data_IF_819682087155
#
_entry.id   IF_819682087155
#
_cell.length_a   1.000
_cell.length_b   1.000
_cell.length_c   1.000
_cell.angle_alpha   90.00
_cell.angle_beta   90.00
_cell.angle_gamma   90.00
#
_symmetry.space_group_name_H-M   'P 1'
#
loop_
_entity.id
_entity.type
_entity.pdbx_description
1 polymer ?
#
# COMPACT_ATOMS: atom_id res chain seq x y z
N UNK A 1 -31.97 2.43 13.75
CA UNK A 1 -32.75 2.07 12.98
C UNK A 1 -33.77 0.96 12.83
N UNK A 2 -34.65 1.00 13.38
CA UNK A 2 -36.13 -0.30 13.24
C UNK A 2 -35.50 -2.09 12.46
N UNK A 3 -35.33 -2.70 13.31
CA UNK A 3 -35.48 -3.85 12.90
C UNK A 3 -36.85 -4.73 12.27
N UNK A 4 -37.36 -4.52 11.40
CA UNK A 4 -38.69 -4.85 10.99
C UNK A 4 -38.11 -6.84 11.07
N UNK A 5 -38.80 -6.65 11.80
CA UNK A 5 -38.77 -8.69 12.24
C UNK A 5 -39.82 -9.50 10.68
N UNK A 6 -39.03 -9.47 9.96
CA UNK A 6 -40.07 -9.91 8.57
C UNK A 6 -40.50 -11.37 8.57
N UNK A 7 -40.60 -11.99 9.47
CA UNK A 7 -41.07 -13.77 10.06
C UNK A 7 -42.01 -14.10 9.30
N UNK A 8 -42.95 -13.40 8.51
CA UNK A 8 -44.23 -14.20 7.86
C UNK A 8 -44.82 -13.15 6.69
N UNK A 9 -43.73 -12.48 5.79
CA UNK A 9 -43.48 -11.97 4.56
C UNK A 9 -43.29 -13.21 3.35
N UNK A 10 -44.64 -13.63 3.08
CA UNK A 10 -44.27 -14.16 1.69
C UNK A 10 -43.90 -13.63 0.51
N UNK A 11 -43.24 -13.99 -0.72
CA UNK A 11 -42.51 -13.18 -1.46
C UNK A 11 -43.45 -14.17 -2.42
N UNK A 12 -44.12 -13.62 -4.14
CA UNK A 12 -44.86 -14.32 -5.09
C UNK A 12 -43.92 -13.76 -6.51
N UNK A 13 -43.16 -14.75 -6.77
CA UNK A 13 -42.43 -14.02 -8.05
C UNK A 13 -43.17 -14.25 -9.37
N UNK A 14 -43.34 -13.28 -10.29
CA UNK A 14 -44.07 -13.51 -11.48
C UNK A 14 -44.30 -14.82 -12.71
N UNK A 15 -45.79 -15.04 -12.49
CA UNK A 15 -46.22 -16.65 -13.05
C UNK A 15 -45.83 -17.89 -12.66
N UNK A 16 -46.84 -18.17 -11.49
CA UNK A 16 -46.67 -19.35 -11.16
C UNK A 16 -45.97 -20.41 -10.12
N UNK A 17 -45.45 -19.47 -9.65
CA UNK A 17 -44.27 -19.62 -8.43
C UNK A 17 -44.55 -19.83 -6.84
N UNK A 18 -44.54 -21.02 -6.36
CA UNK A 18 -44.16 -21.09 -5.02
C UNK A 18 -44.10 -20.09 -4.02
N UNK A 19 -44.90 -19.58 -3.27
CA UNK A 19 -44.28 -18.86 -2.17
C UNK A 19 -43.16 -18.67 -1.26
N UNK A 20 -42.52 -17.85 -1.56
CA UNK A 20 -41.07 -17.68 -1.32
C UNK A 20 -41.26 -17.39 -0.03
N UNK A 21 -40.95 -18.22 1.28
CA UNK A 21 -40.55 -17.49 2.91
C UNK A 21 -39.59 -17.28 2.93
N UNK A 22 -39.46 -15.41 3.41
CA UNK A 22 -38.89 -14.68 3.36
C UNK A 22 -37.30 -15.15 4.64
N UNK A 23 -38.06 -15.51 5.97
CA UNK A 23 -37.44 -16.08 7.06
C UNK A 23 -36.91 -17.11 6.69
N UNK A 24 -37.01 -18.18 5.63
CA UNK A 24 -35.81 -18.81 5.29
C UNK A 24 -34.57 -18.83 4.95
N UNK A 25 -35.09 -17.86 3.98
CA UNK A 25 -33.76 -17.03 2.97
C UNK A 25 -32.67 -16.51 4.43
N UNK A 26 -32.95 -15.18 5.25
CA UNK A 26 -32.52 -14.93 6.22
C UNK A 26 -31.92 -15.94 7.01
N UNK A 27 -32.59 -17.67 7.47
CA UNK A 27 -31.78 -18.07 8.51
C UNK A 27 -30.63 -18.96 7.36
N UNK A 28 -30.82 -19.25 6.27
CA UNK A 28 -29.69 -19.81 5.38
C UNK A 28 -28.58 -19.47 4.94
N UNK A 29 -28.57 -17.82 5.21
CA UNK A 29 -27.55 -16.61 4.75
C UNK A 29 -26.87 -16.79 6.20
N UNK A 30 -27.30 -16.85 7.35
CA UNK A 30 -26.51 -17.02 8.27
C UNK A 30 -25.91 -18.28 8.54
N UNK A 31 -25.98 -19.56 7.75
CA UNK A 31 -25.37 -20.60 7.48
C UNK A 31 -24.43 -19.99 6.45
N UNK A 32 -23.29 -21.53 6.77
CA UNK A 32 -21.60 -21.30 5.92
C UNK A 32 -22.02 -21.58 4.45
N UNK A 33 -22.86 -21.76 3.96
CA UNK A 33 -23.64 -22.00 2.59
C UNK A 33 -23.39 -21.08 1.45
N UNK A 34 -22.96 -21.70 0.48
CA UNK A 34 -22.97 -20.88 -1.03
C UNK A 34 -23.72 -20.21 -1.80
N UNK A 35 -23.97 -19.72 -2.25
CA UNK A 35 -25.42 -18.94 -2.98
C UNK A 35 -26.08 -19.29 -3.38
N UNK A 36 -25.10 -20.42 -4.88
CA UNK A 36 -25.69 -21.60 -5.21
C UNK A 36 -27.01 -22.38 -3.93
N UNK A 37 -26.36 -22.74 -3.11
CA UNK A 37 -27.11 -23.87 -2.39
C UNK A 37 -27.77 -23.43 -1.70
N UNK A 38 -27.67 -21.90 -1.50
CA UNK A 38 -29.07 -21.64 -1.71
C UNK A 38 -29.99 -20.66 -1.70
N UNK A 39 -29.65 -20.61 -3.43
CA UNK A 39 -30.61 -20.93 -3.94
C UNK A 39 -31.30 -21.74 -4.50
N UNK A 40 -30.60 -23.31 -4.73
CA UNK A 40 -31.21 -24.34 -4.71
C UNK A 40 -32.37 -24.73 -3.66
N UNK A 41 -31.56 -24.70 -2.78
CA UNK A 41 -32.64 -25.08 -1.11
C UNK A 41 -34.06 -24.70 -1.17
N UNK A 42 -34.19 -23.03 -1.90
CA UNK A 42 -34.97 -22.38 -1.79
C UNK A 42 -35.75 -22.47 -3.19
N UNK A 43 -35.50 -23.62 -4.03
CA UNK A 43 -36.47 -23.88 -5.00
C UNK A 43 -36.11 -22.66 -6.41
N UNK A 44 -35.07 -21.42 -6.68
CA UNK A 44 -34.99 -20.49 -6.95
C UNK A 44 -33.73 -19.97 -7.27
N UNK A 45 -33.72 -19.57 -9.12
CA UNK A 45 -32.35 -18.79 -9.96
C UNK A 45 -31.53 -18.15 -8.81
N UNK A 46 -30.27 -17.68 -8.24
CA UNK A 46 -29.31 -17.04 -8.08
C UNK A 46 -29.80 -15.46 -8.22
N UNK A 47 -29.73 -15.29 -9.36
CA UNK A 47 -30.76 -13.88 -9.66
C UNK A 47 -31.85 -13.36 -9.41
N UNK A 48 -32.70 -14.59 -8.77
CA UNK A 48 -34.03 -14.02 -7.90
C UNK A 48 -33.95 -14.30 -6.91
N UNK A 49 -32.75 -14.91 -6.25
CA UNK A 49 -32.31 -14.25 -4.78
C UNK A 49 -31.36 -13.50 -4.35
N UNK A 50 -30.55 -12.95 -5.68
CA UNK A 50 -30.46 -11.28 -5.07
C UNK A 50 -31.70 -10.22 -5.63
N UNK A 51 -31.93 -10.27 -6.28
CA UNK A 51 -33.69 -9.44 -6.44
C UNK A 51 -33.95 -9.62 -5.08
N UNK A 52 -34.62 -10.92 -4.23
CA UNK A 52 -35.16 -10.65 -2.91
C UNK A 52 -34.63 -10.06 -2.13
N UNK A 53 -32.76 -10.60 -1.32
CA UNK A 53 -32.16 -10.30 -0.87
C UNK A 53 -31.77 -8.24 -1.25
N UNK A 54 -31.66 -7.46 -2.14
CA UNK A 54 -31.65 -6.51 -2.25
C UNK A 54 -32.85 -5.88 -2.20
N UNK A 55 -34.78 -6.60 -2.27
CA UNK A 55 -35.66 -6.37 -2.27
C UNK A 55 -36.02 -5.65 -0.69
N UNK A 56 -35.79 -7.27 -0.27
CA UNK A 56 -35.99 -6.72 1.60
C UNK A 56 -35.20 -6.50 1.96
N UNK A 57 -33.69 -5.88 1.76
CA UNK A 57 -32.78 -5.30 2.53
C UNK A 57 -32.06 -6.75 3.44
N UNK A 58 -32.31 -7.85 3.00
CA UNK A 58 -32.13 -8.97 4.19
C UNK A 58 -29.93 -9.11 4.37
N UNK A 59 -30.15 -8.96 5.39
CA UNK A 59 -28.58 -8.79 6.32
C UNK A 59 -28.06 -10.17 5.99
N UNK A 60 -27.04 -10.52 4.73
CA UNK A 60 -26.55 -11.76 5.07
C UNK A 60 -25.53 -11.80 5.12
N UNK A 61 -24.31 -12.66 5.42
CA UNK A 61 -23.16 -12.36 5.54
C UNK A 61 -22.39 -11.87 4.35
N UNK A 62 -22.71 -9.68 4.90
CA UNK A 62 -22.52 -8.83 4.18
C UNK A 62 -20.99 -8.75 4.09
N UNK A 63 -20.32 -8.53 3.41
CA UNK A 63 -18.42 -7.87 3.16
C UNK A 63 -18.29 -7.45 4.11
N UNK A 64 -17.55 -8.12 4.70
CA UNK A 64 -16.34 -7.95 5.96
C UNK A 64 -16.84 -6.55 6.28
N UNK A 65 -17.30 -5.89 7.13
CA UNK A 65 -17.83 -4.44 7.49
C UNK A 65 -16.35 -3.65 7.52
N UNK A 66 -16.49 -2.81 6.51
CA UNK A 66 -15.59 -1.74 6.00
C UNK A 66 -14.61 -1.33 7.42
N UNK A 67 -15.24 -0.90 8.56
CA UNK A 67 -14.47 -1.38 10.14
C UNK A 67 -13.35 -2.63 10.22
N UNK A 68 -13.43 -3.28 10.10
CA UNK A 68 -13.06 -4.89 9.86
C UNK A 68 -11.71 -4.54 9.10
N UNK A 69 -11.73 -4.26 7.76
CA UNK A 69 -10.70 -4.00 6.91
C UNK A 69 -9.82 -2.55 7.08
N UNK A 70 -10.51 -1.90 7.71
CA UNK A 70 -10.02 -0.57 8.25
C UNK A 70 -8.86 -0.72 9.57
N UNK A 71 -9.20 -1.82 10.19
CA UNK A 71 -8.56 -2.09 11.19
C UNK A 71 -7.19 -3.28 10.66
N UNK A 72 -7.56 -3.88 10.06
CA UNK A 72 -6.34 -4.91 9.47
C UNK A 72 -5.65 -4.38 8.63
N UNK A 73 -5.99 -3.73 7.53
CA UNK A 73 -5.29 -3.64 5.74
C UNK A 73 -4.00 -2.88 6.34
N UNK A 74 -4.46 -1.68 7.07
CA UNK A 74 -2.97 -0.61 7.35
C UNK A 74 -2.09 -1.16 8.14
N UNK A 75 -1.67 -2.27 8.86
CA UNK A 75 -0.36 -3.06 9.13
C UNK A 75 0.41 -3.80 8.30
N UNK A 76 -0.58 -4.39 7.45
CA UNK A 76 -0.07 -4.90 5.91
C UNK A 76 0.80 -4.08 4.79
N UNK A 77 0.00 -2.98 4.61
CA UNK A 77 0.42 -2.02 3.99
C UNK A 77 1.63 -1.04 4.36
N UNK A 78 1.38 -0.82 5.90
CA UNK A 78 2.77 -0.37 6.22
C UNK A 78 3.69 -1.13 5.60
N UNK A 79 4.03 -2.13 5.96
CA UNK A 79 4.55 -3.16 6.20
C UNK A 79 5.14 -3.90 4.92
N UNK A 80 4.63 -3.29 3.47
CA UNK A 80 4.89 -3.07 2.06
C UNK A 80 4.71 -5.13 1.81
N UNK A 81 3.81 -5.86 2.62
CA UNK A 81 3.44 -6.68 1.94
C UNK A 81 2.66 -7.03 0.97
N UNK A 82 2.99 -7.82 0.22
CA UNK A 82 2.29 -7.89 -1.18
C UNK A 82 0.56 -8.62 -0.82
N UNK A 83 -0.15 -8.26 -1.43
CA UNK A 83 -1.45 -8.19 -1.66
C UNK A 83 -1.82 -9.89 -1.41
N UNK A 84 -1.20 -10.75 -2.50
CA UNK A 84 -1.35 -12.43 -2.40
C UNK A 84 -0.84 -12.22 -0.76
N UNK A 85 0.11 -12.29 -0.26
CA UNK A 85 0.40 -12.77 1.15
C UNK A 85 -0.85 -12.29 1.93
N UNK A 86 -1.28 -11.02 2.34
CA UNK A 86 -1.89 -9.88 2.89
C UNK A 86 -3.50 -10.89 2.94
N UNK A 87 -3.83 -11.22 1.67
CA UNK A 87 -4.95 -12.57 1.75
C UNK A 87 -4.91 -13.71 2.50
N UNK A 88 -3.69 -14.57 1.99
CA UNK A 88 -3.82 -15.75 2.60
C UNK A 88 -3.33 -15.59 4.56
N UNK A 89 -3.09 -14.04 4.83
CA UNK A 89 -2.65 -14.14 6.24
C UNK A 89 -4.33 -13.97 6.93
N UNK A 90 -4.99 -12.59 5.98
CA UNK A 90 -6.41 -12.30 6.56
C UNK A 90 -7.31 -12.87 6.20
N UNK A 91 -7.33 -13.89 5.18
CA UNK A 91 -8.53 -14.52 4.71
C UNK A 91 -9.22 -13.54 4.03
N UNK A 92 -8.65 -12.32 3.60
CA UNK A 92 -9.49 -11.41 2.86
C UNK A 92 -9.17 -11.52 1.26
N UNK A 93 -10.54 -11.49 0.62
CA UNK A 93 -10.45 -11.39 -0.84
C UNK A 93 -9.25 -10.50 -1.79
N UNK A 94 -8.63 -10.84 -2.62
CA UNK A 94 -8.30 -9.89 -3.23
C UNK A 94 -8.64 -8.53 -3.88
N UNK A 95 -9.70 -9.06 -4.15
CA UNK A 95 -10.72 -7.67 -4.76
C UNK A 95 -11.07 -6.79 -3.66
N UNK A 96 -11.54 -7.51 -2.26
CA UNK A 96 -11.49 -6.38 -1.15
C UNK A 96 -10.25 -5.56 -0.92
N UNK A 97 -9.28 -6.10 -0.83
CA UNK A 97 -7.95 -5.60 -0.63
C UNK A 97 -7.75 -4.65 -1.94
N UNK A 98 -7.95 -4.66 -2.64
CA UNK A 98 -8.00 -4.05 -4.48
C UNK A 98 -8.56 -2.85 -3.92
N UNK A 99 -9.59 -3.12 -3.87
CA UNK A 99 -10.66 -1.88 -3.57
C UNK A 99 -10.31 -0.95 -2.41
N UNK A 100 -10.25 -1.57 -1.28
CA UNK A 100 -9.71 -0.82 0.14
C UNK A 100 -8.26 0.16 -0.36
N UNK A 101 -7.21 -0.51 -0.60
CA UNK A 101 -6.49 0.19 -1.02
C UNK A 101 -6.38 1.47 -1.99
N UNK A 102 -7.07 1.15 -2.83
CA UNK A 102 -7.36 2.29 -3.77
C UNK A 102 -8.79 3.50 -3.25
N UNK A 103 -9.46 2.79 -2.35
CA UNK A 103 -10.29 3.70 -1.39
C UNK A 103 -9.46 4.43 -0.28
N UNK A 104 -8.53 4.14 0.14
CA UNK A 104 -7.65 4.61 1.58
C UNK A 104 -6.30 4.84 1.56
N UNK A 105 -5.88 4.08 0.15
CA UNK A 105 -4.54 5.55 0.19
C UNK A 105 -5.36 6.07 -1.15
N UNK A 106 -5.61 7.27 -0.77
CA UNK A 106 -5.77 8.57 -1.98
C UNK A 106 -4.76 8.64 -3.61
N UNK A 107 -3.98 7.46 -3.80
CA UNK A 107 -2.45 6.78 -4.67
C UNK A 107 -2.71 5.55 -4.45
N UNK A 108 -2.73 5.55 -6.02
CA UNK A 108 -2.80 4.16 -6.81
C UNK A 108 -1.04 3.57 -6.83
N UNK A 109 -1.13 2.27 -6.35
CA UNK A 109 -0.21 1.54 -6.56
C UNK A 109 0.90 2.53 -7.51
N UNK A 110 0.73 2.84 -8.45
CA UNK A 110 1.68 3.53 -9.18
C UNK A 110 2.12 5.28 -8.95
N UNK A 111 1.03 5.79 -8.25
CA UNK A 111 1.16 7.34 -7.55
C UNK A 111 2.15 6.76 -6.46
N UNK A 112 2.19 6.09 -5.73
CA UNK A 112 2.88 5.29 -4.35
C UNK A 112 3.92 5.12 -5.01
N UNK A 113 4.37 4.41 -5.67
CA UNK A 113 5.62 4.13 -6.59
C UNK A 113 6.46 5.37 -6.92
N UNK A 114 5.57 6.06 -7.48
CA UNK A 114 6.00 7.55 -7.70
C UNK A 114 6.57 8.62 -6.57
N UNK A 115 5.67 8.67 -5.42
CA UNK A 115 5.95 9.39 -4.74
C UNK A 115 7.16 8.94 -4.26
N UNK A 116 7.45 7.26 -3.32
CA UNK A 116 8.29 6.58 -2.73
C UNK A 116 9.60 6.75 -3.70
N UNK A 117 9.37 6.88 -4.95
CA UNK A 117 10.62 7.25 -5.46
C UNK A 117 11.31 8.54 -6.10
N UNK A 118 10.44 9.62 -5.55
CA UNK A 118 10.65 10.80 -5.58
C UNK A 118 11.61 10.92 -4.09
N UNK A 119 11.01 10.66 -3.24
CA UNK A 119 11.70 10.83 -1.59
C UNK A 119 13.11 10.16 -1.77
N UNK A 120 13.38 8.84 -2.61
CA UNK A 120 14.51 7.72 -2.19
C UNK A 120 15.06 8.42 -2.95
N UNK A 121 15.54 9.38 -4.23
CA UNK A 121 15.39 9.31 -5.40
C UNK A 121 16.95 10.39 -4.42
N UNK A 122 17.09 11.18 -4.08
CA UNK A 122 17.89 12.88 -2.88
C UNK A 122 18.17 12.12 -1.98
N UNK A 123 18.27 10.52 -1.60
CA UNK A 123 18.85 9.58 -0.58
C UNK A 123 20.59 9.20 -1.35
N UNK A 124 21.33 8.88 -0.21
CA UNK A 124 22.31 8.50 -0.45
C UNK A 124 22.62 7.10 -0.64
N UNK A 125 21.23 6.26 -0.37
CA UNK A 125 20.83 5.28 -0.89
C UNK A 125 21.46 4.52 -1.90
N UNK A 126 21.76 3.11 -2.07
CA UNK A 126 22.44 2.57 -4.05
C UNK A 126 20.94 2.47 -4.55
N UNK A 127 21.05 2.54 -6.06
CA UNK A 127 20.11 1.85 -6.73
C UNK A 127 19.54 0.54 -6.47
N UNK A 128 20.23 -0.04 -6.08
CA UNK A 128 20.11 -1.27 -6.07
C UNK A 128 19.00 -1.43 -5.03
N UNK A 129 19.41 -1.07 -3.53
CA UNK A 129 17.98 -0.95 -2.31
C UNK A 129 17.09 0.22 -2.83
N UNK A 130 16.71 0.70 -3.53
CA UNK A 130 15.73 1.49 -3.92
C UNK A 130 14.67 0.54 -4.48
N UNK A 131 15.45 0.09 -5.75
CA UNK A 131 14.94 -1.00 -6.94
C UNK A 131 14.54 -2.06 -5.78
N UNK A 132 15.23 -2.81 -4.63
CA UNK A 132 14.21 -3.81 -4.08
C UNK A 132 13.52 -3.12 -3.15
N UNK A 133 13.42 -2.01 -2.43
CA UNK A 133 12.11 -1.41 -1.82
C UNK A 133 10.88 -1.54 -2.28
N UNK A 134 11.24 -0.82 -3.75
CA UNK A 134 9.96 -0.34 -4.76
C UNK A 134 9.74 -1.21 -5.61
N UNK A 135 10.02 -2.69 -5.57
CA UNK A 135 9.78 -3.65 -6.57
C UNK A 135 9.92 -3.56 -7.84
N UNK A 136 10.96 -2.57 -8.60
CA UNK A 136 11.63 -1.98 -9.95
C UNK A 136 12.73 -2.74 -10.34
N UNK A 137 12.76 -1.84 -11.59
CA UNK A 137 14.46 -2.18 -12.37
C UNK A 137 15.19 -1.52 -11.56
N UNK A 138 16.35 -1.77 -11.39
CA UNK A 138 17.53 -0.91 -11.21
C UNK A 138 17.53 0.42 -12.22
N UNK A 139 17.35 -0.12 -13.44
CA UNK A 139 17.70 1.07 -14.36
C UNK A 139 16.32 2.11 -14.75
N UNK A 140 15.28 1.69 -14.14
CA UNK A 140 14.77 2.69 -13.74
C UNK A 140 15.06 3.66 -12.54
N UNK A 141 15.66 3.50 -11.29
CA UNK A 141 15.67 4.10 -10.54
C UNK A 141 16.86 5.10 -10.88
N UNK A 142 17.90 4.18 -12.27
CA UNK A 142 19.15 5.37 -12.41
C UNK A 142 18.22 6.70 -13.17
N UNK A 143 17.49 6.09 -14.09
CA UNK A 143 16.91 7.16 -15.06
C UNK A 143 15.77 8.15 -14.38
N UNK A 144 15.26 8.05 -13.34
CA UNK A 144 14.77 8.51 -11.85
C UNK A 144 15.63 9.80 -11.53
N UNK A 145 17.00 9.07 -10.86
CA UNK A 145 17.72 9.86 -11.03
C UNK A 145 18.46 11.00 -11.79
N UNK A 146 18.36 10.51 -12.81
CA UNK A 146 19.13 11.23 -13.62
C UNK A 146 18.50 12.96 -13.96
N UNK A 147 16.89 12.16 -14.26
CA UNK A 147 16.15 13.25 -14.65
C UNK A 147 16.12 14.62 -13.21
N UNK A 148 16.01 13.45 -12.45
CA UNK A 148 16.27 14.55 -10.76
C UNK A 148 17.47 15.53 -10.76
N UNK A 149 18.78 15.60 -11.42
CA UNK A 149 19.57 16.02 -11.15
C UNK A 149 20.37 15.32 -9.81
N UNK A 150 19.69 13.75 -9.45
CA UNK A 150 20.35 13.27 -8.36
C UNK A 150 21.22 12.30 -8.96
N UNK A 151 21.90 12.22 -10.10
CA UNK A 151 22.72 11.09 -10.46
C UNK A 151 23.83 11.02 -9.59
N UNK A 152 24.41 9.32 -10.15
CA UNK A 152 25.38 8.28 -8.82
C UNK A 152 26.64 9.70 -8.94
N UNK A 153 27.10 10.33 -9.55
CA UNK A 153 28.37 11.53 -9.00
C UNK A 153 27.64 12.24 -8.36
N UNK A 154 26.70 12.84 -8.42
CA UNK A 154 25.72 13.98 -7.31
C UNK A 154 26.30 13.53 -6.21
N UNK A 155 25.18 12.01 -5.78
CA UNK A 155 25.46 11.19 -4.73
C UNK A 155 26.58 10.49 -4.00
N UNK A 156 27.63 10.30 -5.05
CA UNK A 156 29.19 10.01 -4.51
C UNK A 156 29.72 11.35 -3.60
N UNK A 157 29.60 12.63 -4.43
CA UNK A 157 29.94 13.64 -3.92
C UNK A 157 29.53 13.98 -2.84
N UNK A 158 28.23 13.89 -2.49
CA UNK A 158 26.94 13.86 -1.08
C UNK A 158 27.77 13.38 -0.04
N UNK A 159 27.68 11.67 -0.70
CA UNK A 159 28.31 10.89 0.66
C UNK A 159 30.21 11.39 0.67
N UNK A 160 30.72 11.79 0.07
CA UNK A 160 31.89 12.23 0.85
C UNK A 160 32.00 13.53 1.24
N UNK A 161 31.17 14.30 1.09
CA UNK A 161 30.68 15.46 2.20
C UNK A 161 30.40 15.21 3.08
N UNK A 162 29.14 14.20 3.58
CA UNK A 162 29.32 13.79 4.80
C UNK A 162 30.38 13.52 5.69
N UNK A 163 30.65 12.57 5.07
CA UNK A 163 31.81 11.90 5.82
C UNK A 163 32.93 12.86 6.13
N UNK A 164 33.57 13.83 5.31
CA UNK A 164 34.52 15.28 5.46
C UNK A 164 33.40 15.59 6.45
N UNK A 165 32.28 16.05 6.77
CA UNK A 165 31.87 16.99 7.49
C UNK A 165 31.52 15.77 9.06
N UNK A 166 31.72 14.74 9.39
CA UNK A 166 31.31 14.06 10.64
C UNK A 166 33.00 13.80 10.74
N UNK A 167 33.83 13.80 10.22
CA UNK A 167 35.60 13.70 10.43
C UNK A 167 36.10 15.06 10.74
N UNK A 168 35.70 16.47 10.23
CA UNK A 168 35.99 17.58 10.92
C UNK A 168 35.55 17.76 12.41
N UNK A 169 34.34 17.42 12.59
CA UNK A 169 33.29 17.73 13.59
C UNK A 169 34.54 16.27 14.66
N UNK A 170 34.69 15.21 14.47
CA UNK A 170 35.43 14.21 15.39
C UNK A 170 36.72 15.01 15.45
N UNK A 171 37.53 16.17 14.91
CA UNK A 171 38.56 17.02 15.17
C UNK A 171 39.32 16.23 14.66
N UNK A 172 39.38 15.49 13.45
CA UNK A 172 40.32 15.08 12.40
C UNK A 172 41.40 15.73 11.63
N UNK A 173 42.63 15.94 11.84
CA UNK A 173 43.21 16.35 10.70
C UNK A 173 42.80 16.32 9.21
N UNK A 174 43.70 16.85 8.45
CA UNK A 174 43.51 17.12 7.01
C UNK A 174 43.87 15.49 6.15
N UNK A 175 45.01 15.18 6.78
CA UNK A 175 46.00 14.35 6.63
C UNK A 175 45.02 12.49 6.91
N UNK A 176 44.65 12.40 7.87
CA UNK A 176 44.05 11.41 8.78
C UNK A 176 42.85 11.53 7.64
N UNK A 177 41.68 12.74 7.32
CA UNK A 177 40.96 12.53 6.86
C UNK A 177 40.69 11.98 5.33
N UNK A 178 41.74 12.23 4.67
CA UNK A 178 42.28 11.79 3.39
C UNK A 178 42.57 10.09 3.22
N UNK A 179 43.37 9.95 4.88
CA UNK A 179 43.40 8.40 4.68
C UNK A 179 42.05 7.79 4.51
N UNK A 180 41.45 7.92 5.45
CA UNK A 180 40.04 7.38 5.74
C UNK A 180 38.95 7.09 4.48
N UNK A 181 38.84 8.60 4.37
CA UNK A 181 37.75 8.93 3.40
C UNK A 181 38.61 8.34 2.28
N UNK A 182 39.84 8.05 1.76
CA UNK A 182 40.52 7.64 0.46
C UNK A 182 40.48 8.63 -0.61
N UNK A 183 40.60 9.79 -0.13
CA UNK A 183 40.78 11.11 -1.14
C UNK A 183 41.44 11.82 -1.02
N UNK A 184 42.31 12.35 -2.16
CA UNK A 184 43.57 13.60 -1.90
C UNK A 184 43.43 14.34 -1.25
N UNK A 185 44.39 14.87 -0.10
CA UNK A 185 44.17 16.43 0.30
C UNK A 185 43.76 17.13 -0.25
N UNK A 186 44.15 17.75 -1.24
CA UNK A 186 43.83 18.77 -2.06
C UNK A 186 42.40 18.35 -2.58
N UNK A 187 41.73 17.41 -2.61
CA UNK A 187 40.40 17.46 -3.15
C UNK A 187 39.59 17.44 -1.61
N UNK A 188 40.03 17.11 -0.80
CA UNK A 188 39.67 17.09 1.05
C UNK A 188 39.19 18.88 1.29
N UNK A 189 40.27 19.63 0.89
CA UNK A 189 41.05 21.27 0.90
C UNK A 189 39.70 21.69 0.06
N UNK A 190 39.38 21.33 -1.22
CA UNK A 190 38.35 22.04 -2.10
C UNK A 190 37.14 21.86 -1.43
N UNK A 191 36.34 20.89 -1.07
CA UNK A 191 34.97 20.68 -0.69
C UNK A 191 35.12 21.43 1.06
N UNK A 192 36.40 21.53 1.87
CA UNK A 192 36.35 21.97 3.40
C UNK A 192 36.13 23.84 2.66
N UNK A 193 36.82 24.02 2.14
CA UNK A 193 36.55 25.60 1.48
C UNK A 193 35.42 26.16 0.62
N UNK A 194 34.57 24.67 -0.28
CA UNK A 194 33.36 24.93 -0.28
C UNK A 194 32.35 25.04 1.02
N UNK A 195 32.69 24.13 1.58
CA UNK A 195 31.51 24.20 3.08
C UNK A 195 31.53 25.62 3.73
N UNK A 196 32.35 26.12 3.82
CA UNK A 196 33.20 27.32 4.47
C UNK A 196 32.66 28.72 3.99
N UNK A 197 32.68 28.74 2.44
CA UNK A 197 32.25 29.89 1.60
C UNK A 197 30.15 29.32 1.62
N UNK A 198 29.86 28.28 1.63
CA UNK A 198 28.23 28.08 1.72
C UNK A 198 27.75 28.40 3.15
N UNK A 199 28.58 28.17 4.40
CA UNK A 199 27.64 28.50 5.92
C UNK A 199 28.11 29.70 5.70
N UNK A 200 28.99 30.68 4.83
CA UNK A 200 28.51 32.22 5.15
C UNK A 200 27.47 33.03 4.73
N UNK A 201 27.04 31.75 3.07
CA UNK A 201 26.03 32.64 2.51
C UNK A 201 24.80 32.26 3.21
N UNK A 202 24.38 31.91 4.38
CA UNK A 202 23.08 31.41 5.17
C UNK A 202 23.58 32.09 6.61
N UNK A 203 23.81 32.49 6.93
CA UNK A 203 23.95 33.51 7.93
C UNK A 203 24.21 34.51 7.35
#
# INVERSE_FOLDING_TARGET
MKTQFYAYQSYKPNFGSKKIQIGKIQELLKTDKSMDEIAQMCDMSISNLHTIIRKFNIEGKRKLKQKQLDSILPAYINNDVSRLQTSKETGIGLSAIHTWIKSHLNETPREYKKRKMNELIHTTLPNKEIAEQLGISINTVKAARVRANAGNRQRKKEEHWNMIREKLQEGLSLAQIAKEVNLSKSTISKYIKFFLNNDINKA
#
